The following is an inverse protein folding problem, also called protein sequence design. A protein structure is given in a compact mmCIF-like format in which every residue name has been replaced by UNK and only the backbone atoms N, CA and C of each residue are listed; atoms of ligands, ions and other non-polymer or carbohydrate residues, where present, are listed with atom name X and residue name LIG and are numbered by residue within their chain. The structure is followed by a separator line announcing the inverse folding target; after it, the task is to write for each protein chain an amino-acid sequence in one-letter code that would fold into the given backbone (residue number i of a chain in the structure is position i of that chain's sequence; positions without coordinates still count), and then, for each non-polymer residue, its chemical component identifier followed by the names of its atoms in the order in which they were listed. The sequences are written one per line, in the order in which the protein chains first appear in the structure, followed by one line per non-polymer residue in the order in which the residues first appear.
data_IF_941054756895
#
_entry.id   IF_941054756895
#
_cell.length_a   1.000
_cell.length_b   1.000
_cell.length_c   1.000
_cell.angle_alpha   90.00
_cell.angle_beta   90.00
_cell.angle_gamma   90.00
#
_symmetry.space_group_name_H-M   'P 1'
#
loop_
_entity.id
_entity.type
_entity.pdbx_description
1 polymer ?
#
# COMPACT_ATOMS: atom_id res chain seq x y z
N UNK A 1 -3.93 -0.35 52.32
CA UNK A 1 -4.61 0.37 51.96
C UNK A 1 -4.66 1.08 50.28
N UNK A 2 -3.44 1.68 50.66
CA UNK A 2 -2.38 2.08 49.78
C UNK A 2 -2.21 1.35 48.52
N UNK A 3 -1.80 0.01 48.38
CA UNK A 3 -1.57 -0.87 47.35
C UNK A 3 -1.90 -1.31 46.15
N UNK A 4 -3.59 -1.49 46.62
CA UNK A 4 -4.43 -2.18 45.62
C UNK A 4 -5.12 -0.79 44.58
N UNK A 5 -4.85 0.18 45.41
CA UNK A 5 -5.32 1.11 44.03
C UNK A 5 -4.19 1.55 42.82
N UNK A 6 -3.18 1.84 44.00
CA UNK A 6 -2.15 2.16 42.72
C UNK A 6 -1.89 0.72 41.73
N UNK A 7 -1.79 -0.58 42.19
CA UNK A 7 -1.61 -1.45 41.29
C UNK A 7 -3.35 -1.32 40.37
N UNK A 8 -4.43 -1.47 40.60
CA UNK A 8 -5.26 -1.21 39.57
C UNK A 8 -5.19 -0.26 38.97
N UNK A 9 -4.81 1.13 39.04
CA UNK A 9 -4.60 2.43 38.07
C UNK A 9 -3.28 1.77 37.25
N UNK A 10 -2.42 1.34 37.59
CA UNK A 10 -0.83 0.62 36.64
C UNK A 10 -1.45 -0.47 35.83
N UNK A 11 -2.55 -1.35 36.13
CA UNK A 11 -3.23 -2.26 35.22
C UNK A 11 -3.99 -1.60 34.12
N UNK A 12 -4.69 -0.92 34.88
CA UNK A 12 -5.68 -0.04 33.89
C UNK A 12 -5.17 0.70 33.06
N UNK A 13 -4.03 1.43 33.35
CA UNK A 13 -2.99 2.06 32.28
C UNK A 13 -2.18 1.44 31.16
N UNK A 14 -2.16 0.43 32.00
CA UNK A 14 -1.78 -1.15 30.83
C UNK A 14 -2.09 -1.32 29.74
N UNK A 15 -3.80 -1.99 30.36
CA UNK A 15 -4.85 -2.07 29.19
C UNK A 15 -4.96 -1.02 28.15
N UNK A 16 -5.30 0.07 29.09
CA UNK A 16 -5.67 1.07 27.84
C UNK A 16 -4.60 1.71 26.96
N UNK A 17 -3.37 1.63 27.41
CA UNK A 17 -2.58 1.78 26.15
C UNK A 17 -2.28 0.52 25.55
N UNK A 18 -2.40 -0.85 25.81
CA UNK A 18 -2.61 -2.12 24.72
C UNK A 18 -3.29 -1.87 23.42
N UNK A 19 -4.78 -1.11 23.84
CA UNK A 19 -5.90 -1.33 23.35
C UNK A 19 -5.82 0.17 21.98
N UNK A 20 -5.10 1.08 22.87
CA UNK A 20 -5.07 2.77 22.42
C UNK A 20 -3.92 2.51 21.12
N UNK A 21 -2.63 1.69 21.11
CA UNK A 21 -1.89 1.25 20.23
C UNK A 21 -2.24 0.36 19.02
N UNK A 22 -3.05 -0.50 19.51
CA UNK A 22 -3.93 -1.18 19.19
C UNK A 22 -4.93 -0.38 17.78
N UNK A 23 -5.40 0.33 18.14
CA UNK A 23 -6.05 0.86 17.56
C UNK A 23 -5.90 2.14 16.22
N UNK A 24 -4.34 3.07 16.96
CA UNK A 24 -3.32 3.53 16.00
C UNK A 24 -3.12 2.65 14.90
N UNK A 25 -2.87 1.34 15.30
CA UNK A 25 -1.86 0.30 14.33
C UNK A 25 -3.05 0.47 12.87
N UNK A 26 -4.75 0.21 13.63
CA UNK A 26 -5.52 -0.67 12.56
C UNK A 26 -5.46 1.09 11.83
N UNK A 27 -5.59 2.23 12.49
CA UNK A 27 -5.99 3.60 11.71
C UNK A 27 -4.79 3.70 10.79
N UNK A 28 -3.45 3.47 10.89
CA UNK A 28 -2.33 3.57 10.49
C UNK A 28 -2.42 2.39 8.84
N UNK A 29 -2.57 1.13 9.49
CA UNK A 29 -2.99 0.08 8.60
C UNK A 29 -4.05 0.44 7.52
N UNK A 30 -5.15 0.99 7.34
CA UNK A 30 -6.03 1.48 6.74
C UNK A 30 -5.44 2.39 5.44
N UNK A 31 -4.79 3.59 6.10
CA UNK A 31 -4.65 4.57 5.59
C UNK A 31 -3.33 4.26 4.66
N UNK A 32 -2.64 3.31 4.91
CA UNK A 32 -1.63 2.66 4.23
C UNK A 32 -2.14 1.81 2.62
N UNK A 33 -2.94 1.18 3.01
CA UNK A 33 -3.92 0.66 2.18
C UNK A 33 -4.39 1.48 1.27
N UNK A 34 -5.17 2.68 1.90
CA UNK A 34 -5.84 3.17 0.87
C UNK A 34 -5.15 4.16 0.34
N UNK A 35 -3.61 4.50 0.55
CA UNK A 35 -3.03 5.44 -0.26
C UNK A 35 -2.39 4.58 -1.47
N UNK A 36 -2.11 3.15 -1.01
CA UNK A 36 -1.60 1.84 -2.18
C UNK A 36 -2.86 2.45 -3.52
N UNK A 37 -4.00 2.43 -3.08
CA UNK A 37 -5.35 2.06 -3.86
C UNK A 37 -5.29 3.69 -4.89
N UNK A 38 -5.02 4.47 -4.36
CA UNK A 38 -5.51 5.84 -4.88
C UNK A 38 -3.92 5.89 -5.53
N UNK A 39 -2.83 5.46 -5.15
CA UNK A 39 -1.31 5.23 -6.33
C UNK A 39 -1.04 4.52 -7.09
N UNK A 40 -1.98 3.33 -7.23
CA UNK A 40 -2.73 2.23 -8.23
C UNK A 40 -3.18 2.68 -9.19
N UNK A 41 -4.06 3.50 -8.80
CA UNK A 41 -5.05 4.51 -9.74
C UNK A 41 -4.38 5.60 -10.75
N UNK A 42 -4.04 6.36 -10.06
CA UNK A 42 -3.08 6.97 -10.73
C UNK A 42 -1.82 6.47 -11.94
N UNK A 43 -1.14 5.43 -11.12
CA UNK A 43 0.07 4.96 -11.95
C UNK A 43 -0.78 4.20 -13.04
N UNK A 44 -1.86 4.03 -13.25
CA UNK A 44 -2.62 3.27 -14.23
C UNK A 44 -2.94 4.28 -15.51
N UNK A 45 -3.51 5.17 -14.61
CA UNK A 45 -3.73 6.56 -15.63
C UNK A 45 -2.01 6.84 -16.33
N UNK A 46 -1.59 7.19 -15.81
CA UNK A 46 -0.29 7.54 -15.67
C UNK A 46 0.25 6.57 -17.72
N UNK A 47 0.00 4.85 -16.77
CA UNK A 47 0.34 4.01 -17.78
C UNK A 47 -0.26 4.75 -19.31
N UNK A 48 -1.76 4.32 -19.00
CA UNK A 48 -2.83 4.73 -20.18
C UNK A 48 -1.54 5.95 -21.15
N UNK A 49 -1.04 6.80 -20.67
CA UNK A 49 -0.96 8.01 -21.45
C UNK A 49 0.51 7.68 -21.80
N UNK A 50 1.46 6.90 -21.16
CA UNK A 50 2.86 6.57 -21.73
C UNK A 50 2.58 5.74 -22.96
N UNK A 51 2.08 5.12 -22.64
CA UNK A 51 1.10 4.25 -23.54
C UNK A 51 1.12 4.73 -25.18
N UNK A 52 0.00 5.75 -25.09
CA UNK A 52 -0.25 6.28 -26.31
C UNK A 52 1.12 7.16 -26.87
N UNK A 53 2.05 7.56 -26.14
CA UNK A 53 3.47 7.76 -26.98
C UNK A 53 3.84 6.58 -28.07
N UNK A 54 3.64 5.21 -27.11
CA UNK A 54 4.68 4.43 -27.82
C UNK A 54 3.82 3.96 -29.12
N UNK A 55 2.61 4.10 -29.00
CA UNK A 55 1.65 3.83 -30.19
C UNK A 55 1.55 5.57 -31.35
N UNK A 56 2.12 6.52 -31.07
CA UNK A 56 2.34 7.95 -31.63
C UNK A 56 3.33 7.82 -32.59
N UNK A 57 2.42 8.24 -34.18
CA UNK A 57 4.05 8.11 -34.84
C UNK A 57 4.79 9.11 -35.10
N UNK A 58 4.49 10.35 -34.45
CA UNK A 58 5.69 11.32 -34.40
C UNK A 58 6.75 11.21 -33.07
N UNK A 59 6.07 10.18 -32.45
CA UNK A 59 7.19 9.87 -31.44
C UNK A 59 8.26 9.19 -32.21
N UNK A 60 9.88 10.01 -31.30
CA UNK A 60 11.20 9.06 -32.11
C UNK A 60 11.18 7.90 -31.22
N UNK A 61 11.72 7.07 -32.13
CA UNK A 61 12.47 5.71 -31.91
C UNK A 61 13.23 5.42 -30.23
N UNK A 62 13.71 6.39 -30.51
CA UNK A 62 14.57 6.57 -28.56
C UNK A 62 13.27 7.11 -27.51
N UNK A 63 12.07 7.65 -27.78
CA UNK A 63 11.06 8.28 -26.90
C UNK A 63 10.01 6.57 -26.74
N UNK A 64 10.36 5.99 -28.00
CA UNK A 64 9.57 4.93 -27.90
C UNK A 64 9.64 3.44 -27.21
N UNK A 65 11.58 3.54 -27.11
CA UNK A 65 11.72 2.75 -26.46
C UNK A 65 12.21 3.18 -24.85
N UNK A 66 11.97 4.20 -24.86
CA UNK A 66 11.85 4.68 -22.98
C UNK A 66 10.83 4.87 -22.56
N UNK A 67 9.34 5.07 -23.22
CA UNK A 67 8.47 4.45 -23.28
C UNK A 67 8.01 3.48 -22.84
N UNK A 68 8.48 2.01 -23.58
CA UNK A 68 8.15 0.41 -23.78
C UNK A 68 8.93 0.20 -22.00
N UNK A 69 9.74 0.63 -22.06
CA UNK A 69 10.56 -0.10 -20.94
C UNK A 69 10.39 0.84 -19.76
N UNK A 70 9.41 2.17 -19.66
CA UNK A 70 8.86 2.35 -18.57
C UNK A 70 7.33 1.79 -18.11
N UNK A 71 6.40 1.09 -19.50
CA UNK A 71 5.77 0.69 -19.21
C UNK A 71 5.69 -0.55 -18.84
N UNK A 72 6.67 -1.10 -19.01
CA UNK A 72 7.22 -2.33 -18.47
C UNK A 72 7.35 -2.65 -16.96
N UNK A 73 7.91 -1.52 -16.49
CA UNK A 73 8.38 -1.46 -14.78
C UNK A 73 7.11 -1.29 -14.09
N UNK A 74 5.99 -0.26 -14.70
CA UNK A 74 4.77 -0.12 -13.90
C UNK A 74 3.78 -0.68 -14.25
N UNK A 75 3.74 -1.64 -14.80
CA UNK A 75 3.07 -2.92 -15.18
C UNK A 75 3.62 -4.23 -13.54
N UNK A 76 5.07 -4.22 -13.61
CA UNK A 76 5.69 -5.19 -12.41
C UNK A 76 4.96 -4.92 -10.92
N UNK A 77 5.05 -3.34 -11.22
CA UNK A 77 4.34 -2.80 -9.96
C UNK A 77 3.31 -2.47 -9.24
N UNK A 78 1.91 -2.65 -10.90
CA UNK A 78 0.87 -2.44 -10.48
C UNK A 78 0.39 -4.20 -10.30
N UNK A 79 0.98 -5.35 -10.92
CA UNK A 79 0.83 -6.65 -10.46
C UNK A 79 1.19 -6.73 -8.95
N UNK A 80 2.36 -6.32 -8.85
CA UNK A 80 2.45 -6.45 -7.18
C UNK A 80 1.50 -5.78 -5.91
N UNK A 81 1.18 -4.98 -6.45
CA UNK A 81 0.30 -4.06 -5.59
C UNK A 81 -1.10 -4.99 -6.09
N UNK A 82 -1.37 -5.46 -7.04
CA UNK A 82 -2.63 -5.95 -6.86
C UNK A 82 -2.73 -7.52 -6.27
N UNK A 83 -1.96 -8.41 -6.17
CA UNK A 83 -1.48 -9.34 -5.36
C UNK A 83 -1.70 -9.31 -3.99
N UNK A 84 -0.88 -8.18 -3.79
CA UNK A 84 -1.29 -7.40 -2.71
C UNK A 84 -2.43 -6.91 -1.55
N UNK A 85 -3.47 -6.61 -2.62
CA UNK A 85 -4.88 -6.19 -2.38
C UNK A 85 -5.74 -7.44 -2.31
N UNK A 86 -5.14 -8.74 -3.16
CA UNK A 86 -6.07 -9.75 -3.23
C UNK A 86 -5.75 -10.42 -1.83
N UNK A 87 -4.27 -10.57 -1.41
CA UNK A 87 -4.06 -11.73 -0.35
C UNK A 87 -4.88 -10.44 0.71
N UNK A 88 -5.05 -9.10 1.00
CA UNK A 88 -5.43 -8.76 1.88
C UNK A 88 -7.04 -9.07 1.78
N UNK A 89 -7.95 -8.76 0.68
CA UNK A 89 -9.04 -9.32 1.07
C UNK A 89 -9.37 -10.69 1.29
N UNK A 90 -8.69 -11.45 0.84
CA UNK A 90 -8.94 -13.21 1.44
C UNK A 90 -8.31 -13.19 2.81
N UNK A 91 -7.37 -12.30 3.38
CA UNK A 91 -6.89 -12.36 4.84
C UNK A 91 -8.61 -11.39 5.48
N UNK A 92 -8.98 -10.95 4.88
CA UNK A 92 -10.15 -10.35 5.79
C UNK A 92 -11.40 -11.42 5.44
N UNK A 93 -11.37 -12.15 4.74
CA UNK A 93 -12.65 -13.20 4.21
C UNK A 93 -12.00 -14.02 5.75
N UNK A 94 -11.35 -14.07 6.43
CA UNK A 94 -10.84 -14.69 7.10
C UNK A 94 -11.21 -14.84 8.76
N UNK A 95 -11.91 -13.34 9.02
CA UNK A 95 -12.03 -13.00 10.36
C UNK A 95 -13.89 -12.85 10.81
N UNK A 96 -14.42 -14.08 9.76
CA UNK A 96 -15.47 -14.74 9.89
C UNK A 96 -15.07 -15.73 10.88
N UNK A 97 -14.08 -16.07 12.07
CA UNK A 97 -14.05 -16.74 12.95
C UNK A 97 -12.90 -17.82 12.94
N UNK A 98 -12.13 -18.17 12.14
CA UNK A 98 -11.13 -19.21 11.97
C UNK A 98 -9.39 -19.06 12.34
N UNK A 99 -8.99 -17.72 11.47
CA UNK A 99 -8.08 -16.86 11.75
C UNK A 99 -7.27 -16.49 12.77
N UNK A 100 -6.72 -17.38 13.57
CA UNK A 100 -6.03 -16.66 15.28
C UNK A 100 -4.50 -16.56 14.52
N UNK A 101 -4.25 -15.14 14.00
CA UNK A 101 -2.84 -14.90 14.13
C UNK A 101 -3.21 -12.83 13.82
N UNK A 102 -3.09 -12.29 14.75
CA UNK A 102 -3.06 -11.02 15.17
C UNK A 102 -1.93 -10.59 14.69
N UNK A 103 -0.95 -11.47 14.54
CA UNK A 103 1.06 -11.15 14.42
C UNK A 103 1.39 -11.33 12.70
N UNK A 104 0.38 -11.52 11.95
CA UNK A 104 0.57 -11.58 10.75
C UNK A 104 0.41 -9.79 10.16
N UNK A 105 -0.36 -9.05 10.51
CA UNK A 105 -0.03 -7.63 9.91
C UNK A 105 0.76 -6.40 9.77
N UNK A 106 1.77 -6.85 10.43
CA UNK A 106 2.96 -6.03 10.37
C UNK A 106 3.43 -5.60 8.54
N UNK A 107 3.70 -7.29 7.83
CA UNK A 107 4.45 -7.29 6.71
C UNK A 107 3.69 -6.58 5.97
N UNK A 108 2.37 -6.75 5.62
CA UNK A 108 1.56 -6.27 4.61
C UNK A 108 1.25 -4.74 4.57
N UNK A 109 1.54 -4.04 5.73
CA UNK A 109 0.90 -2.55 6.32
C UNK A 109 2.03 -1.84 4.84
N UNK A 110 3.26 -2.33 5.79
CA UNK A 110 4.83 -1.87 5.58
C UNK A 110 5.07 -2.30 3.92
N UNK A 111 4.76 -3.56 3.21
CA UNK A 111 4.79 -3.38 1.96
C UNK A 111 4.04 -2.77 1.13
N UNK A 112 2.65 -2.54 1.80
CA UNK A 112 1.59 -1.09 0.62
C UNK A 112 2.14 -0.12 0.86
N UNK A 113 2.72 0.59 2.04
CA UNK A 113 3.63 1.63 2.34
C UNK A 113 4.61 1.70 1.17
N UNK A 114 5.54 1.03 1.10
CA UNK A 114 6.62 0.63 0.29
C UNK A 114 6.05 0.58 -1.27
N UNK A 115 5.33 -0.30 -1.65
CA UNK A 115 4.46 0.31 -3.37
C UNK A 115 4.06 1.20 -3.46
N UNK A 116 3.43 1.74 -2.32
CA UNK A 116 3.00 3.23 -2.88
C UNK A 116 4.32 4.51 -2.73
N UNK A 117 5.20 4.44 -2.34
CA UNK A 117 6.73 5.24 -2.67
C UNK A 117 7.12 5.00 -3.45
N UNK A 118 7.33 3.39 -4.55
CA UNK A 118 7.61 3.33 -5.86
C UNK A 118 6.60 3.85 -6.52
N UNK A 119 5.33 3.33 -6.70
CA UNK A 119 4.25 4.04 -7.79
C UNK A 119 4.79 5.61 -7.80
N UNK A 120 4.57 6.52 -6.78
CA UNK A 120 4.94 8.14 -6.88
C UNK A 120 6.36 8.82 -7.49
N UNK A 121 7.37 7.39 -7.31
CA UNK A 121 8.62 7.93 -8.14
C UNK A 121 8.77 7.42 -9.71
N UNK A 122 7.60 6.38 -9.88
CA UNK A 122 7.37 5.90 -11.30
C UNK A 122 5.68 7.14 -12.01
N UNK A 123 5.15 7.33 -10.94
CA UNK A 123 4.29 8.61 -11.91
C UNK A 123 5.17 9.63 -12.12
N UNK A 124 5.59 9.90 -11.27
CA UNK A 124 6.86 11.31 -11.85
C UNK A 124 7.52 11.03 -12.77
N UNK A 125 8.47 9.69 -12.61
CA UNK A 125 8.84 9.94 -13.88
C UNK A 125 8.43 9.72 -15.55
N UNK A 126 7.00 8.94 -15.32
CA UNK A 126 6.08 8.80 -16.39
C UNK A 126 4.95 9.82 -17.22
N UNK A 127 5.22 10.99 -16.33
CA UNK A 127 4.69 12.10 -16.29
C UNK A 127 5.57 12.61 -17.26
N UNK A 128 6.63 12.51 -17.16
CA UNK A 128 8.04 13.59 -17.32
C UNK A 128 8.14 12.74 -19.08
N UNK A 129 7.30 11.76 -19.25
CA UNK A 129 7.15 10.82 -20.63
C UNK A 129 6.15 11.52 -21.48
N UNK A 130 5.37 12.18 -20.82
CA UNK A 130 3.81 12.41 -21.41
C UNK A 130 4.31 13.57 -22.26
#
# INVERSE_FOLDING_TARGET
MGDESEFGARAGNYVIRLVTDRLDYIIHYGRNLDNLKDRLEELVEVKGRVESKVSDPFTSKKGKFEAEKWVKRAEDIIAKAQKLLEDENHAHMCFYGLCANFIIRYDPSVKASRLAQQMAVEIQEGEGLC
#
